data_IF_767811327762
#
_entry.id   IF_767811327762
#
_cell.length_a   1.000
_cell.length_b   1.000
_cell.length_c   1.000
_cell.angle_alpha   90.00
_cell.angle_beta   90.00
_cell.angle_gamma   90.00
#
_symmetry.space_group_name_H-M   'P 1'
#
loop_
_entity.id
_entity.type
_entity.pdbx_description
1 polymer ?
#
# COMPACT_ATOMS: atom_id res chain seq x y z
N UNK A 1 41.73 2.12 -43.46
CA UNK A 1 41.91 1.24 -42.32
C UNK A 1 40.22 2.82 -41.73
N UNK A 2 38.78 1.75 -42.20
CA UNK A 2 37.86 2.76 -41.93
C UNK A 2 37.40 2.21 -40.70
N UNK A 3 37.08 3.08 -40.04
CA UNK A 3 36.28 3.62 -38.88
C UNK A 3 34.37 3.15 -39.53
N UNK A 4 33.51 2.33 -38.90
CA UNK A 4 32.30 1.83 -39.32
C UNK A 4 31.21 3.15 -38.46
N UNK A 5 30.68 4.60 -39.64
CA UNK A 5 30.04 4.74 -38.66
C UNK A 5 29.10 4.22 -38.26
N UNK A 6 28.70 3.13 -38.14
CA UNK A 6 27.56 2.19 -37.75
C UNK A 6 27.59 1.29 -35.96
N UNK A 7 28.82 2.11 -35.87
CA UNK A 7 29.18 1.10 -34.50
C UNK A 7 27.85 2.01 -33.29
N UNK A 8 27.38 1.59 -32.62
CA UNK A 8 26.69 2.19 -31.66
C UNK A 8 27.97 2.22 -30.18
N UNK A 9 27.53 3.79 -30.20
CA UNK A 9 28.40 4.06 -28.85
C UNK A 9 27.70 3.78 -27.32
N UNK A 10 27.89 2.63 -27.25
CA UNK A 10 27.83 2.40 -25.61
C UNK A 10 28.55 3.20 -24.51
N UNK A 11 27.44 4.25 -24.55
CA UNK A 11 28.14 5.35 -23.38
C UNK A 11 27.84 4.48 -22.16
N UNK A 12 29.00 4.55 -21.36
CA UNK A 12 28.93 4.07 -19.79
C UNK A 12 28.01 4.47 -19.01
N UNK A 13 27.33 5.82 -19.01
CA UNK A 13 26.47 6.66 -18.69
C UNK A 13 25.16 5.86 -18.78
N UNK A 14 24.79 5.46 -20.22
CA UNK A 14 23.99 4.59 -20.12
C UNK A 14 23.44 3.45 -19.14
N UNK A 15 24.91 2.34 -19.00
CA UNK A 15 24.51 1.46 -18.00
C UNK A 15 24.42 1.72 -16.31
N UNK A 16 24.90 3.25 -16.29
CA UNK A 16 25.05 3.90 -15.12
C UNK A 16 23.20 4.05 -14.99
N UNK A 17 22.96 5.36 -16.11
CA UNK A 17 21.51 5.10 -15.45
C UNK A 17 20.75 4.16 -15.76
N UNK A 18 21.01 3.05 -16.63
CA UNK A 18 20.28 2.08 -16.46
C UNK A 18 19.91 1.19 -14.81
N UNK A 19 21.55 1.27 -14.20
CA UNK A 19 21.39 0.99 -13.02
C UNK A 19 21.07 1.40 -11.58
N UNK A 20 21.30 3.11 -11.95
CA UNK A 20 20.27 3.85 -11.17
C UNK A 20 18.95 3.78 -11.15
N UNK A 21 18.23 3.86 -12.29
CA UNK A 21 16.85 3.79 -12.49
C UNK A 21 16.52 2.51 -12.37
N UNK A 22 16.95 1.19 -12.28
CA UNK A 22 16.56 -0.31 -11.60
C UNK A 22 16.94 -0.21 -9.92
N UNK A 23 17.99 0.56 -9.45
CA UNK A 23 18.21 1.25 -7.92
C UNK A 23 17.00 1.95 -7.51
N UNK A 24 16.43 2.95 -8.11
CA UNK A 24 15.54 3.69 -8.11
C UNK A 24 13.94 3.07 -8.05
N UNK A 25 13.93 2.02 -8.80
CA UNK A 25 12.55 1.42 -9.04
C UNK A 25 12.88 0.16 -7.63
N UNK A 26 13.90 -0.44 -7.34
CA UNK A 26 13.62 -1.21 -6.10
C UNK A 26 13.93 -0.57 -5.06
N UNK A 27 14.19 0.41 -4.81
CA UNK A 27 14.53 1.37 -3.27
C UNK A 27 12.50 1.95 -3.17
N UNK A 28 12.12 1.95 -4.56
CA UNK A 28 10.52 2.43 -4.38
C UNK A 28 9.38 1.07 -4.39
N UNK A 29 9.96 0.08 -4.67
CA UNK A 29 9.34 -1.92 -4.36
C UNK A 29 9.73 -1.97 -2.55
N UNK A 30 9.60 -0.85 -2.06
CA UNK A 30 8.99 -0.68 -0.47
C UNK A 30 7.46 -1.38 -0.53
N UNK A 31 7.45 -2.08 -1.10
CA UNK A 31 6.27 -3.02 -1.35
C UNK A 31 5.53 -3.57 0.02
N UNK A 32 5.08 -2.92 1.20
CA UNK A 32 5.34 -3.33 2.84
C UNK A 32 3.82 -4.10 2.75
N UNK A 33 3.59 -5.41 1.76
CA UNK A 33 2.86 -5.91 1.76
C UNK A 33 2.91 -6.76 3.00
N UNK A 34 1.37 -6.16 3.65
CA UNK A 34 1.71 -6.63 5.27
C UNK A 34 -0.04 -7.78 5.36
N UNK A 35 0.46 -8.76 5.51
CA UNK A 35 -0.82 -9.68 6.05
C UNK A 35 -1.27 -9.33 7.18
N UNK A 36 -2.68 -9.34 7.58
CA UNK A 36 -3.21 -8.51 8.61
C UNK A 36 -4.55 -9.52 8.67
N UNK A 37 -5.11 -10.13 10.06
CA UNK A 37 -5.78 -11.26 10.48
C UNK A 37 -7.09 -10.43 10.64
N UNK A 38 -8.61 -10.42 10.09
CA UNK A 38 -10.01 -9.69 10.19
C UNK A 38 -9.79 -10.49 11.31
N UNK A 39 -10.46 -9.94 12.90
CA UNK A 39 -10.75 -10.24 13.61
C UNK A 39 -12.32 -10.13 14.20
N UNK A 40 -13.02 -10.38 14.69
CA UNK A 40 -13.94 -9.71 15.95
C UNK A 40 -14.35 -9.06 16.58
N UNK A 41 -15.53 -8.09 16.68
CA UNK A 41 -14.88 -7.26 17.52
C UNK A 41 -16.59 -7.28 18.04
N UNK A 42 -17.05 -6.52 19.16
CA UNK A 42 -18.59 -6.48 20.00
C UNK A 42 -18.47 -4.15 19.40
N UNK A 43 -17.30 -3.63 18.72
CA UNK A 43 -17.68 -2.27 19.07
C UNK A 43 -18.48 -1.88 18.39
N UNK A 44 -18.90 -2.31 17.03
CA UNK A 44 -20.12 -1.79 16.64
C UNK A 44 -21.55 -2.48 17.20
N UNK A 45 -21.96 -1.56 18.07
CA UNK A 45 -23.48 -1.98 18.52
C UNK A 45 -24.10 -0.73 18.77
N UNK A 46 -24.94 -0.97 17.33
CA UNK A 46 -26.37 0.30 17.57
C UNK A 46 -26.90 0.31 19.35
N UNK A 47 -26.83 1.34 19.87
CA UNK A 47 -27.58 0.90 21.19
C UNK A 47 -29.59 0.52 21.19
N UNK A 48 -29.44 -0.91 21.68
CA UNK A 48 -30.53 -0.98 21.36
C UNK A 48 -31.08 -1.32 23.07
N UNK A 49 -32.26 -0.50 23.73
CA UNK A 49 -33.12 -0.64 25.05
C UNK A 49 -33.35 -1.88 25.14
N UNK A 50 -33.28 -2.62 24.44
CA UNK A 50 -33.62 -4.38 24.34
C UNK A 50 -31.81 -5.08 24.54
N UNK A 51 -31.77 -5.70 26.16
CA UNK A 51 -30.52 -6.61 25.84
C UNK A 51 -31.08 -7.52 25.17
N UNK A 52 -29.76 -7.78 24.40
CA UNK A 52 -29.72 -9.20 23.44
C UNK A 52 -28.51 -9.96 24.37
N UNK A 53 -29.40 -11.11 24.73
CA UNK A 53 -28.38 -11.95 25.54
C UNK A 53 -26.79 -12.45 24.50
N UNK A 54 -26.59 -12.53 23.47
CA UNK A 54 -25.52 -12.45 22.61
C UNK A 54 -25.62 -11.05 21.71
N UNK A 55 -24.98 -9.96 21.48
CA UNK A 55 -24.95 -9.82 20.69
C UNK A 55 -24.03 -10.12 19.45
N UNK A 56 -24.40 -9.69 17.87
CA UNK A 56 -23.68 -10.51 16.58
C UNK A 56 -21.93 -9.83 16.35
N UNK A 57 -21.51 -10.60 16.56
CA UNK A 57 -19.83 -9.88 16.22
C UNK A 57 -19.83 -9.54 14.83
N UNK A 58 -18.88 -8.55 14.56
CA UNK A 58 -18.61 -7.58 12.84
C UNK A 58 -17.08 -8.10 12.77
N UNK A 59 -17.22 -7.94 11.88
CA UNK A 59 -15.59 -8.08 11.09
C UNK A 59 -15.33 -6.60 11.38
N UNK A 60 -13.85 -6.64 11.99
CA UNK A 60 -13.12 -5.53 12.53
C UNK A 60 -11.66 -5.62 12.34
N UNK A 61 -10.88 -4.44 11.17
CA UNK A 61 -9.49 -4.73 11.08
C UNK A 61 -8.81 -3.55 11.62
N UNK A 62 -7.52 -3.38 12.13
CA UNK A 62 -6.85 -2.42 12.58
C UNK A 62 -5.70 -2.51 11.39
N UNK A 63 -5.83 -1.40 10.55
CA UNK A 63 -4.78 -0.86 10.11
C UNK A 63 -3.82 0.35 10.93
N UNK A 64 -2.45 0.17 11.65
CA UNK A 64 -1.51 0.65 12.16
C UNK A 64 0.04 0.49 11.77
N UNK A 65 0.68 1.67 11.87
CA UNK A 65 2.46 1.09 12.25
C UNK A 65 2.64 2.29 11.30
N UNK A 66 4.72 2.32 11.10
CA UNK A 66 4.89 3.53 10.02
C UNK A 66 4.98 3.53 8.74
N UNK A 67 4.86 2.08 8.81
CA UNK A 67 4.46 1.35 6.58
C UNK A 67 3.50 2.48 6.30
N UNK A 68 2.74 2.96 7.23
CA UNK A 68 1.22 3.67 6.50
C UNK A 68 2.07 5.10 5.93
N UNK A 69 2.81 6.02 6.90
CA UNK A 69 3.52 6.83 6.74
C UNK A 69 4.30 6.90 5.67
N UNK A 70 5.01 5.63 5.38
CA UNK A 70 5.92 5.69 4.07
C UNK A 70 4.50 4.79 3.13
N UNK A 71 4.02 4.76 3.26
CA UNK A 71 3.03 5.02 2.19
C UNK A 71 2.44 6.20 1.94
N UNK A 72 2.94 7.00 2.51
CA UNK A 72 2.51 8.83 2.30
C UNK A 72 1.38 9.37 2.83
N UNK A 73 0.61 8.49 3.95
CA UNK A 73 -0.27 8.66 4.62
C UNK A 73 0.08 9.53 5.34
N UNK A 74 -0.92 10.41 6.23
CA UNK A 74 -0.45 11.62 7.42
C UNK A 74 -1.66 11.43 8.44
N UNK A 75 -1.23 11.56 9.62
CA UNK A 75 -1.99 11.74 10.78
C UNK A 75 -3.36 12.41 10.23
N UNK A 76 -4.42 12.39 11.01
CA UNK A 76 -5.93 13.36 10.57
C UNK A 76 -6.12 13.56 9.43
N UNK A 77 -5.33 12.66 8.23
CA UNK A 77 -5.53 13.05 6.71
C UNK A 77 -6.80 11.96 6.72
N UNK A 78 -7.80 12.86 5.65
CA UNK A 78 -9.28 12.59 5.58
C UNK A 78 -9.23 11.11 4.60
N UNK A 79 -9.74 10.35 4.66
CA UNK A 79 -9.55 8.93 3.95
C UNK A 79 -10.86 8.42 3.26
N UNK A 80 -11.12 7.97 1.65
CA UNK A 80 -12.45 7.18 1.05
C UNK A 80 -11.88 5.77 1.60
N UNK A 81 -12.61 5.25 1.64
CA UNK A 81 -12.63 3.54 1.71
C UNK A 81 -13.80 3.21 0.60
N UNK A 82 -13.25 2.77 -0.38
CA UNK A 82 -14.43 1.85 -1.01
C UNK A 82 -14.69 0.14 -1.30
N UNK A 83 -15.31 -0.46 -0.64
CA UNK A 83 -15.46 -1.72 -0.76
C UNK A 83 -16.16 -2.20 -1.83
N UNK A 84 -15.03 -3.56 -2.11
CA UNK A 84 -15.62 -3.98 -3.19
C UNK A 84 -15.83 -5.75 -2.60
N UNK A 85 -16.38 -6.13 -3.70
CA UNK A 85 -16.17 -8.01 -3.19
C UNK A 85 -14.42 -8.28 -3.26
N UNK A 86 -14.45 -9.01 -2.04
CA UNK A 86 -13.24 -9.39 -1.77
C UNK A 86 -11.98 -8.70 -1.69
N UNK A 87 -12.28 -7.02 -1.58
CA UNK A 87 -11.08 -5.73 -1.81
C UNK A 87 -11.33 -4.41 -1.36
N UNK A 88 -10.93 -4.36 -0.26
CA UNK A 88 -10.79 -2.88 0.13
C UNK A 88 -9.30 -1.91 -0.87
N UNK A 89 -10.40 -0.94 -1.04
CA UNK A 89 -9.65 0.24 -1.85
C UNK A 89 -9.24 1.79 -0.29
N UNK A 90 -8.36 1.91 -0.17
CA UNK A 90 -8.32 2.77 0.58
C UNK A 90 -6.86 4.29 0.13
N UNK A 91 -7.44 4.84 0.00
CA UNK A 91 -7.35 6.44 -0.49
C UNK A 91 -7.60 7.72 0.14
N UNK A 92 -6.09 9.02 -0.14
CA UNK A 92 -6.78 10.18 0.30
C UNK A 92 -7.83 10.48 -0.25
N UNK A 93 -8.64 11.64 0.24
CA UNK A 93 -9.45 12.70 -0.32
C UNK A 93 -9.25 13.78 -0.34
#
# INVERSE_FOLDING_TARGET
>A
MGANPYDPLTTINSHQESIMADADLKAFDTRSTRTVTIQESRRWQPYSPRRRTNPPLVPWLKLSGRWLEHAGFKPRQRLKVEVQHERLVITPV
#
